data_IF_600603189949
#
_entry.id   IF_600603189949
#
_cell.length_a   1.000
_cell.length_b   1.000
_cell.length_c   1.000
_cell.angle_alpha   90.00
_cell.angle_beta   90.00
_cell.angle_gamma   90.00
#
_symmetry.space_group_name_H-M   'P 1'
#
loop_
_entity.id
_entity.type
_entity.pdbx_description
1 polymer ?
#
# COMPACT_ATOMS: atom_id res chain seq x y z
N UNK A 1 -30.02 -17.70 -5.27
CA UNK A 1 -29.21 -17.42 -3.76
C UNK A 1 -29.27 -15.78 -3.78
N UNK A 2 -29.53 -15.57 -2.42
CA UNK A 2 -29.17 -13.89 -1.87
C UNK A 2 -27.44 -13.67 -1.99
N UNK A 3 -27.36 -12.50 -1.44
CA UNK A 3 -26.06 -12.17 -1.87
C UNK A 3 -25.57 -12.46 -0.84
N UNK A 4 -25.52 -12.95 0.22
CA UNK A 4 -24.69 -13.43 1.40
C UNK A 4 -24.74 -15.30 1.14
N UNK A 5 -25.58 -15.88 0.45
CA UNK A 5 -25.92 -17.38 0.05
C UNK A 5 -24.70 -17.14 -1.02
N UNK A 6 -24.27 -16.19 -1.66
CA UNK A 6 -23.22 -15.88 -3.36
C UNK A 6 -22.24 -15.66 -2.73
N UNK A 7 -21.90 -15.03 -2.07
CA UNK A 7 -20.65 -14.80 -1.29
C UNK A 7 -20.17 -16.31 -0.87
N UNK A 8 -21.29 -16.51 0.19
CA UNK A 8 -20.75 -17.83 1.21
C UNK A 8 -20.14 -18.86 0.10
N UNK A 9 -21.27 -18.95 -0.77
CA UNK A 9 -20.38 -19.62 -2.31
C UNK A 9 -18.78 -19.66 -2.99
N UNK A 10 -18.70 -18.35 -3.16
CA UNK A 10 -17.61 -18.37 -3.45
C UNK A 10 -16.48 -18.29 -2.37
N UNK A 11 -16.69 -18.50 -1.11
CA UNK A 11 -15.85 -18.41 -0.35
C UNK A 11 -15.25 -19.90 0.03
N UNK A 12 -16.55 -20.74 -0.35
CA UNK A 12 -16.17 -22.23 -0.37
C UNK A 12 -15.44 -22.49 -1.69
N UNK A 13 -15.71 -21.87 -3.13
CA UNK A 13 -14.83 -22.09 -4.26
C UNK A 13 -13.59 -22.01 -3.86
N UNK A 14 -13.24 -20.70 -3.39
CA UNK A 14 -11.79 -20.38 -2.54
C UNK A 14 -11.03 -20.90 -1.76
N UNK A 15 -11.89 -21.52 -0.91
CA UNK A 15 -10.95 -22.91 -0.04
C UNK A 15 -10.62 -24.00 -0.80
N UNK A 16 -11.92 -24.23 -1.73
CA UNK A 16 -11.91 -25.62 -2.04
C UNK A 16 -10.31 -25.45 -3.33
N UNK A 17 -10.11 -24.47 -3.95
CA UNK A 17 -9.37 -24.43 -5.06
C UNK A 17 -8.12 -23.69 -4.57
N UNK A 18 -7.51 -23.51 -2.96
CA UNK A 18 -6.51 -22.94 -2.33
C UNK A 18 -5.29 -22.89 -2.98
N UNK A 19 -4.64 -23.98 -3.03
CA UNK A 19 -3.62 -25.17 -3.61
C UNK A 19 -3.80 -25.40 -5.61
N UNK A 20 -4.95 -24.99 -5.94
CA UNK A 20 -4.76 -25.44 -7.05
C UNK A 20 -3.68 -24.32 -8.12
N UNK A 21 -3.71 -25.29 -9.53
CA UNK A 21 -2.54 -24.36 -9.98
C UNK A 21 -3.70 -23.04 -10.90
N UNK A 22 -3.04 -22.04 -11.37
CA UNK A 22 -3.52 -21.01 -12.08
C UNK A 22 -4.91 -21.03 -12.85
N UNK A 23 -4.58 -21.55 -14.02
CA UNK A 23 -5.21 -22.10 -14.61
C UNK A 23 -6.42 -23.08 -14.20
N UNK A 24 -6.75 -23.52 -13.27
CA UNK A 24 -7.77 -24.36 -12.64
C UNK A 24 -8.73 -23.27 -11.78
N UNK A 25 -7.72 -22.41 -10.79
CA UNK A 25 -8.61 -20.48 -10.15
C UNK A 25 -9.28 -19.79 -11.49
N UNK A 26 -8.52 -19.87 -12.59
CA UNK A 26 -8.83 -19.08 -13.82
C UNK A 26 -10.45 -19.57 -13.86
N UNK A 27 -10.61 -21.53 -14.35
CA UNK A 27 -12.10 -21.95 -14.66
C UNK A 27 -12.95 -21.40 -13.84
N UNK A 28 -12.55 -21.58 -12.48
CA UNK A 28 -13.69 -21.02 -11.06
C UNK A 28 -13.83 -19.66 -11.46
N UNK A 29 -12.90 -18.62 -11.23
CA UNK A 29 -13.31 -17.40 -10.76
C UNK A 29 -14.52 -17.11 -12.98
N UNK A 30 -14.04 -17.99 -13.94
CA UNK A 30 -15.17 -17.70 -15.21
C UNK A 30 -16.35 -18.11 -14.43
N UNK A 31 -16.39 -19.50 -14.30
CA UNK A 31 -17.58 -20.15 -13.63
C UNK A 31 -18.07 -18.77 -12.14
N UNK A 32 -17.97 -18.63 -11.24
CA UNK A 32 -18.37 -17.56 -10.35
C UNK A 32 -19.17 -16.45 -11.28
N UNK A 33 -18.17 -15.84 -12.42
CA UNK A 33 -18.62 -14.40 -13.11
C UNK A 33 -20.05 -14.75 -13.84
N UNK A 34 -20.22 -16.43 -14.20
CA UNK A 34 -21.86 -16.91 -15.07
C UNK A 34 -22.65 -17.12 -14.12
N UNK A 35 -22.14 -17.50 -13.03
CA UNK A 35 -23.17 -19.12 -12.54
C UNK A 35 -23.80 -17.62 -11.09
N UNK A 36 -22.77 -17.13 -10.73
CA UNK A 36 -23.20 -16.54 -9.46
C UNK A 36 -23.14 -14.87 -9.29
N UNK A 37 -22.41 -14.31 -10.53
CA UNK A 37 -22.49 -13.06 -10.88
C UNK A 37 -23.20 -12.18 -12.02
N UNK A 38 -24.04 -13.98 -13.08
CA UNK A 38 -24.64 -13.72 -13.30
C UNK A 38 -24.55 -13.27 -15.03
N UNK A 39 -23.53 -13.05 -15.71
CA UNK A 39 -22.93 -12.95 -17.22
C UNK A 39 -23.24 -13.75 -17.70
N UNK A 40 -22.95 -13.70 -19.06
CA UNK A 40 -23.82 -14.78 -19.93
C UNK A 40 -22.02 -15.27 -20.71
N UNK A 41 -21.59 -16.71 -20.34
CA UNK A 41 -20.73 -16.66 -21.37
C UNK A 41 -20.92 -16.81 -23.18
N UNK A 42 -22.46 -17.11 -23.35
CA UNK A 42 -22.70 -17.69 -24.64
C UNK A 42 -22.96 -16.52 -25.35
N UNK A 43 -23.02 -14.87 -23.91
CA UNK A 43 -23.64 -13.78 -25.24
C UNK A 43 -21.77 -13.32 -25.15
N UNK A 44 -20.99 -13.93 -24.98
CA UNK A 44 -19.70 -13.62 -24.70
C UNK A 44 -19.39 -12.33 -23.68
N UNK A 45 -19.84 -12.52 -23.04
CA UNK A 45 -20.00 -11.44 -21.69
C UNK A 45 -18.63 -11.71 -20.70
N UNK A 46 -18.21 -13.11 -20.50
CA UNK A 46 -17.06 -13.04 -19.77
C UNK A 46 -15.67 -13.46 -21.10
N UNK A 47 -14.73 -13.05 -21.19
CA UNK A 47 -13.91 -12.92 -21.80
C UNK A 47 -12.62 -13.25 -20.84
N UNK A 48 -12.27 -14.18 -21.54
CA UNK A 48 -10.55 -14.71 -20.70
C UNK A 48 -9.44 -14.73 -21.96
N UNK A 49 -7.91 -14.58 -22.11
CA UNK A 49 -6.82 -14.71 -22.59
C UNK A 49 -6.93 -13.75 -24.18
N UNK A 50 -7.67 -12.36 -23.98
CA UNK A 50 -7.52 -11.71 -24.75
C UNK A 50 -6.33 -10.91 -24.57
N UNK A 51 -5.87 -10.71 -25.77
CA UNK A 51 -4.23 -10.42 -26.23
C UNK A 51 -4.72 -9.07 -26.19
N UNK A 52 -4.33 -7.83 -25.60
CA UNK A 52 -4.12 -6.82 -25.59
C UNK A 52 -2.43 -6.48 -25.91
N UNK A 53 -2.61 -5.97 -27.41
CA UNK A 53 -1.20 -5.26 -28.12
C UNK A 53 -0.45 -3.52 -27.47
N UNK A 54 0.35 -4.15 -27.07
CA UNK A 54 1.25 -2.81 -26.35
C UNK A 54 2.07 -2.35 -27.21
N UNK A 55 2.13 -1.41 -28.41
CA UNK A 55 2.76 -1.72 -29.31
C UNK A 55 2.53 -2.41 -30.82
N UNK A 56 4.15 -2.70 -31.16
CA UNK A 56 4.07 -3.79 -32.00
C UNK A 56 4.67 -4.97 -31.81
N UNK A 57 5.22 -5.44 -30.54
CA UNK A 57 5.86 -6.61 -30.03
C UNK A 57 5.83 -7.31 -28.81
N UNK A 58 4.92 -6.10 -27.77
CA UNK A 58 4.47 -6.77 -26.48
C UNK A 58 2.75 -6.74 -26.26
N UNK A 59 2.32 -7.80 -25.26
CA UNK A 59 1.39 -8.03 -25.20
C UNK A 59 0.84 -8.67 -23.99
N UNK A 60 -0.06 -8.46 -23.74
CA UNK A 60 -0.48 -8.54 -22.11
C UNK A 60 -1.88 -9.12 -22.00
N UNK A 61 -2.33 -9.83 -21.33
CA UNK A 61 -3.33 -10.60 -21.73
C UNK A 61 -4.05 -11.03 -19.96
N UNK A 62 -5.37 -10.12 -19.54
CA UNK A 62 -5.40 -10.21 -18.62
C UNK A 62 -6.49 -11.94 -18.01
N UNK A 63 -6.86 -12.13 -17.37
CA UNK A 63 -6.86 -13.15 -16.69
C UNK A 63 -8.72 -13.28 -17.20
N UNK A 64 -9.65 -12.58 -16.52
CA UNK A 64 -10.77 -12.43 -16.89
C UNK A 64 -11.34 -10.95 -17.56
N UNK A 65 -11.61 -10.76 -18.49
CA UNK A 65 -12.30 -9.43 -18.44
C UNK A 65 -13.63 -9.58 -18.92
N UNK A 66 -14.48 -9.03 -17.60
CA UNK A 66 -16.44 -8.76 -17.96
C UNK A 66 -16.59 -7.76 -18.81
N UNK A 67 -17.15 -7.99 -19.81
CA UNK A 67 -17.82 -6.77 -20.66
C UNK A 67 -19.31 -6.80 -20.64
N UNK A 68 -20.02 -5.88 -21.18
CA UNK A 68 -21.31 -5.73 -21.75
C UNK A 68 -21.29 -5.78 -23.69
N UNK A 69 -22.38 -5.77 -24.12
CA UNK A 69 -22.43 -5.58 -25.52
C UNK A 69 -21.72 -4.51 -26.03
N UNK A 70 -21.17 -3.63 -25.06
CA UNK A 70 -21.16 -2.31 -25.61
C UNK A 70 -19.49 -2.07 -25.26
N UNK A 71 -18.94 -2.13 -23.93
CA UNK A 71 -17.52 -2.05 -23.72
C UNK A 71 -17.61 -2.89 -22.74
N UNK A 72 -16.10 -3.03 -22.36
CA UNK A 72 -15.22 -3.38 -21.22
C UNK A 72 -16.09 -3.11 -19.76
N UNK A 73 -16.28 -4.33 -18.95
CA UNK A 73 -16.80 -3.50 -17.50
C UNK A 73 -15.73 -3.36 -15.74
N UNK A 74 -15.41 -4.57 -16.47
CA UNK A 74 -14.60 -4.61 -15.42
C UNK A 74 -13.36 -5.88 -15.52
N UNK A 75 -12.04 -5.91 -15.24
CA UNK A 75 -10.84 -7.06 -14.96
C UNK A 75 -10.60 -7.78 -14.07
N UNK A 76 -10.78 -8.90 -14.23
CA UNK A 76 -10.25 -9.72 -12.84
C UNK A 76 -8.56 -10.31 -13.21
N UNK A 77 -7.86 -9.91 -12.54
CA UNK A 77 -6.71 -10.52 -12.63
C UNK A 77 -6.29 -11.46 -11.30
N UNK A 78 -5.81 -12.91 -11.49
CA UNK A 78 -5.81 -13.81 -10.59
C UNK A 78 -4.35 -14.23 -10.44
N UNK A 79 -4.40 -14.92 -8.77
CA UNK A 79 -2.84 -15.23 -8.31
C UNK A 79 -2.95 -16.12 -7.79
N UNK A 80 -2.35 -17.71 -7.32
CA UNK A 80 -2.66 -18.48 -6.71
C UNK A 80 -3.24 -17.79 -5.18
N UNK A 81 -4.47 -18.65 -4.76
CA UNK A 81 -5.03 -18.25 -3.32
C UNK A 81 -4.35 -18.51 -2.19
N UNK A 82 -3.44 -18.96 -2.01
CA UNK A 82 -2.54 -18.76 -1.35
C UNK A 82 -1.24 -17.60 -1.24
N UNK A 83 -1.16 -17.23 -2.54
CA UNK A 83 -0.04 -15.71 -3.16
C UNK A 83 -0.56 -15.00 -2.32
N UNK A 84 0.61 -14.30 -1.03
CA UNK A 84 0.38 -13.28 -0.64
C UNK A 84 0.52 -12.15 -1.85
N UNK A 85 -0.09 -10.85 -1.26
CA UNK A 85 -0.20 -9.85 -2.25
C UNK A 85 1.01 -9.08 -2.24
N UNK A 86 1.73 -8.88 -3.73
CA UNK A 86 2.71 -8.13 -3.54
C UNK A 86 2.45 -6.78 -4.68
N UNK A 87 2.79 -5.73 -4.91
CA UNK A 87 2.76 -4.66 -5.53
C UNK A 87 2.89 -4.76 -6.90
N UNK A 88 3.91 -6.00 -7.34
CA UNK A 88 3.92 -6.48 -8.82
C UNK A 88 2.70 -6.62 -9.44
N UNK A 89 1.59 -7.51 -9.02
CA UNK A 89 0.51 -7.68 -8.95
C UNK A 89 -0.70 -6.77 -9.62
N UNK A 90 -0.52 -5.72 -8.50
CA UNK A 90 -1.33 -4.62 -8.51
C UNK A 90 -1.32 -3.88 -10.33
N UNK A 91 0.50 -3.53 -9.83
CA UNK A 91 1.10 -2.75 -11.22
C UNK A 91 0.43 -3.31 -12.36
N UNK A 92 0.49 -5.24 -12.99
CA UNK A 92 0.07 -5.97 -13.74
C UNK A 92 -1.59 -5.57 -14.12
N UNK A 93 -2.38 -5.53 -12.62
CA UNK A 93 -3.72 -5.31 -12.73
C UNK A 93 -4.04 -3.67 -13.73
N UNK A 94 -3.21 -2.93 -13.23
CA UNK A 94 -3.44 -1.16 -13.68
C UNK A 94 -3.06 -1.41 -14.70
N UNK A 95 -2.18 -1.61 -15.26
CA UNK A 95 -1.55 -1.40 -17.00
C UNK A 95 -2.55 -2.70 -18.03
N UNK A 96 -3.48 -3.44 -17.22
CA UNK A 96 -4.86 -3.63 -18.29
C UNK A 96 -5.77 -2.83 -17.76
N UNK A 97 -6.45 -2.27 -16.77
CA UNK A 97 -7.37 -1.27 -16.40
C UNK A 97 -6.80 0.06 -17.56
N UNK A 98 -5.46 0.44 -17.88
CA UNK A 98 -4.62 1.30 -18.49
C UNK A 98 -5.36 1.27 -20.30
N UNK A 99 -5.20 -0.15 -20.34
CA UNK A 99 -4.85 -0.20 -22.01
C UNK A 99 -6.76 -0.41 -22.28
N UNK A 100 -7.30 -1.31 -21.56
CA UNK A 100 -8.64 -1.22 -21.53
C UNK A 100 -9.50 -0.25 -21.62
N UNK A 101 -8.96 1.22 -20.68
CA UNK A 101 -9.88 1.92 -20.47
C UNK A 101 -11.08 1.74 -19.19
N UNK A 102 -10.94 1.04 -18.18
CA UNK A 102 -11.55 0.52 -17.85
C UNK A 102 -11.63 1.17 -16.36
N UNK A 103 -12.04 1.50 -15.41
CA UNK A 103 -12.22 1.97 -14.45
C UNK A 103 -12.23 0.98 -12.74
N UNK A 104 -12.99 -0.08 -12.96
CA UNK A 104 -12.47 -1.02 -12.03
C UNK A 104 -11.78 -2.17 -12.29
N UNK A 105 -11.39 -2.68 -11.38
CA UNK A 105 -10.56 -4.08 -11.17
C UNK A 105 -10.73 -4.53 -10.07
N UNK A 106 -10.63 -6.00 -10.04
CA UNK A 106 -10.62 -6.61 -9.34
C UNK A 106 -8.93 -8.05 -9.11
N UNK A 107 -8.16 -7.80 -8.08
CA UNK A 107 -7.42 -8.85 -7.50
C UNK A 107 -7.56 -9.92 -6.88
N UNK A 108 -7.51 -10.90 -7.55
CA UNK A 108 -7.55 -12.16 -5.96
C UNK A 108 -6.01 -13.04 -6.55
N UNK A 109 -6.31 -13.21 -4.68
CA UNK A 109 -5.22 -13.79 -4.04
C UNK A 109 -5.56 -14.09 -3.05
N UNK A 110 -4.93 -14.03 -2.12
CA UNK A 110 -4.94 -14.90 -0.26
C UNK A 110 -6.41 -13.48 0.04
N UNK A 111 -6.67 -13.09 -0.62
CA UNK A 111 -7.49 -12.01 -0.52
C UNK A 111 -8.30 -11.45 -1.75
N UNK A 112 -9.50 -10.59 -1.93
CA UNK A 112 -9.74 -10.46 -3.14
C UNK A 112 -9.72 -8.41 -2.57
N UNK A 113 -9.18 -7.78 -3.79
CA UNK A 113 -8.79 -6.87 -3.82
C UNK A 113 -9.53 -6.03 -4.67
N UNK A 114 -10.49 -5.08 -4.65
CA UNK A 114 -11.30 -4.01 -5.34
C UNK A 114 -10.88 -2.55 -5.39
N UNK A 115 -10.61 -2.48 -6.67
CA UNK A 115 -9.51 -1.03 -7.47
C UNK A 115 -10.97 -0.14 -7.85
N UNK A 116 -11.28 1.11 -7.69
CA UNK A 116 -12.09 1.91 -8.32
C UNK A 116 -11.14 2.79 -9.38
N UNK A 117 -10.72 2.76 -10.20
CA UNK A 117 -9.43 3.03 -10.70
C UNK A 117 -9.64 4.37 -11.22
N UNK A 118 -8.77 5.73 -10.63
CA UNK A 118 -9.04 7.20 -10.86
C UNK A 118 -7.56 8.07 -11.84
N UNK A 119 -8.30 7.87 -12.65
CA UNK A 119 -7.00 8.45 -13.90
C UNK A 119 -6.06 9.66 -13.76
N UNK A 120 -7.15 10.13 -12.89
CA UNK A 120 -6.72 11.66 -12.44
C UNK A 120 -5.82 11.27 -11.28
N UNK A 121 -5.19 10.01 -10.68
CA UNK A 121 -4.31 10.12 -9.85
C UNK A 121 -3.06 8.73 -10.57
N UNK A 122 -2.22 9.01 -9.57
CA UNK A 122 -0.98 8.29 -9.56
C UNK A 122 -1.43 6.62 -8.72
N UNK A 123 -0.59 5.95 -9.78
CA UNK A 123 -0.77 4.36 -9.43
C UNK A 123 -0.65 4.40 -8.19
N UNK A 124 0.28 5.14 -7.01
CA UNK A 124 0.38 5.14 -5.85
C UNK A 124 -0.76 5.44 -4.89
N UNK A 125 -1.81 5.93 -5.30
CA UNK A 125 -2.68 6.98 -4.90
C UNK A 125 -3.67 6.26 -5.00
N UNK A 126 -3.78 5.01 -5.79
CA UNK A 126 -5.35 4.38 -6.23
C UNK A 126 -5.81 3.78 -4.77
N UNK A 127 -7.11 4.02 -4.55
CA UNK A 127 -7.51 3.19 -3.61
C UNK A 127 -7.83 1.86 -3.85
N UNK A 128 -7.90 1.31 -2.42
CA UNK A 128 -8.41 -0.32 -2.17
C UNK A 128 -9.42 -0.89 -1.34
N UNK A 129 -9.95 -1.53 -1.35
CA UNK A 129 -11.29 -2.24 -0.50
C UNK A 129 -10.65 -3.55 -0.44
N UNK A 130 -9.79 -4.54 0.65
CA UNK A 130 -9.86 -5.51 1.18
C UNK A 130 -10.68 -6.71 1.69
N UNK A 131 -10.92 -7.53 1.12
CA UNK A 131 -12.17 -8.29 1.63
C UNK A 131 -11.57 -9.71 1.59
N UNK A 132 -11.19 -10.63 2.78
CA UNK A 132 -10.75 -11.30 3.09
C UNK A 132 -12.01 -12.98 2.88
N UNK A 133 -11.47 -13.74 1.95
CA UNK A 133 -12.63 -15.02 1.92
C UNK A 133 -12.97 -15.76 3.15
N UNK A 134 -14.04 -14.88 4.04
CA UNK A 134 -14.60 -15.31 5.10
C UNK A 134 -15.82 -15.65 5.09
N UNK A 135 -16.88 -16.60 5.38
CA UNK A 135 -18.34 -16.69 5.36
C UNK A 135 -18.71 -15.46 6.05
N UNK A 136 -20.17 -15.31 5.79
CA UNK A 136 -20.79 -13.99 6.04
C UNK A 136 -20.37 -12.67 6.57
N UNK A 137 -19.25 -12.71 5.61
CA UNK A 137 -18.63 -11.08 5.15
C UNK A 137 -19.73 -10.21 4.82
N UNK A 138 -20.02 -8.62 5.40
CA UNK A 138 -20.95 -7.85 5.13
C UNK A 138 -20.16 -7.39 3.74
N UNK A 139 -18.89 -6.98 3.47
CA UNK A 139 -18.45 -6.59 2.64
C UNK A 139 -17.70 -7.89 1.13
N UNK A 140 -18.11 -9.04 2.12
CA UNK A 140 -18.14 -9.81 0.80
C UNK A 140 -19.82 -10.04 -0.02
N UNK A 141 -20.46 -9.64 1.22
CA UNK A 141 -22.42 -9.98 0.19
C UNK A 141 -21.94 -8.41 -0.43
N UNK A 142 -21.51 -7.49 -0.38
CA UNK A 142 -21.66 -6.28 -0.69
C UNK A 142 -20.71 -5.78 -1.90
N UNK A 143 -19.53 -7.28 -2.54
CA UNK A 143 -18.78 -7.52 -3.36
C UNK A 143 -20.00 -8.08 -4.59
N UNK A 144 -20.37 -9.07 -4.28
CA UNK A 144 -21.72 -9.77 -4.54
C UNK A 144 -22.41 -8.35 -5.19
N UNK A 145 -22.94 -7.93 -4.46
CA UNK A 145 -24.26 -6.74 -5.18
C UNK A 145 -23.98 -5.34 -5.99
N UNK A 146 -22.49 -5.26 -5.77
CA UNK A 146 -22.06 -4.51 -7.03
C UNK A 146 -21.62 -5.12 -8.13
N UNK A 147 -20.71 -6.39 -8.11
CA UNK A 147 -20.32 -7.02 -8.94
C UNK A 147 -21.36 -7.98 -9.74
N UNK A 148 -22.49 -8.12 -9.22
CA UNK A 148 -23.63 -8.65 -10.03
C UNK A 148 -23.81 -8.23 -11.23
N UNK A 149 -24.43 -8.76 -12.71
CA UNK A 149 -24.57 -7.87 -13.48
C UNK A 149 -25.94 -6.89 -13.40
N UNK A 150 -27.41 -7.28 -12.76
CA UNK A 150 -27.97 -6.69 -12.57
C UNK A 150 -27.78 -5.78 -11.80
N UNK A 151 -27.01 -5.45 -11.26
CA UNK A 151 -26.82 -4.09 -10.17
C UNK A 151 -25.34 -3.95 -10.78
N UNK A 152 -24.20 -3.92 -11.45
CA UNK A 152 -23.47 -3.19 -11.27
C UNK A 152 -23.01 -2.05 -11.99
N UNK A 153 -22.71 -1.14 -11.55
CA UNK A 153 -22.42 0.02 -12.05
C UNK A 153 -20.68 0.69 -11.66
N UNK A 154 -19.68 1.09 -12.73
CA UNK A 154 -18.66 1.76 -12.40
C UNK A 154 -18.62 2.85 -11.08
N UNK A 155 -19.51 3.46 -10.96
CA UNK A 155 -19.47 5.09 -10.63
C UNK A 155 -20.15 4.24 -8.58
N UNK A 156 -20.79 3.16 -8.48
CA UNK A 156 -21.71 2.50 -7.13
C UNK A 156 -19.91 1.61 -6.81
N UNK A 157 -19.11 1.00 -7.54
CA UNK A 157 -17.93 0.61 -6.91
C UNK A 157 -16.80 1.25 -6.73
N UNK A 158 -16.71 2.59 -7.62
CA UNK A 158 -15.65 4.03 -7.37
C UNK A 158 -16.16 4.14 -5.81
N UNK A 159 -17.74 4.21 -5.57
CA UNK A 159 -18.32 5.34 -4.66
C UNK A 159 -17.98 4.32 -3.03
N UNK A 160 -18.31 3.12 -3.62
CA UNK A 160 -17.93 2.07 -2.17
C UNK A 160 -16.38 2.28 -1.88
N UNK A 161 -15.59 1.96 -3.06
CA UNK A 161 -14.09 2.16 -2.75
C UNK A 161 -13.74 3.12 -1.86
N UNK A 162 -14.26 4.53 -2.38
CA UNK A 162 -14.04 5.45 -1.83
C UNK A 162 -14.65 6.36 0.07
N UNK A 163 -16.01 5.25 -0.23
CA UNK A 163 -16.53 5.94 1.30
C UNK A 163 -15.92 4.87 2.72
N UNK A 164 -15.03 3.48 2.06
CA UNK A 164 -14.70 2.45 2.86
C UNK A 164 -13.35 2.97 3.28
N UNK A 165 -12.58 3.75 2.43
CA UNK A 165 -10.97 4.30 2.60
C UNK A 165 -11.33 5.70 3.41
N UNK A 166 -12.23 6.33 3.04
CA UNK A 166 -12.52 8.00 3.89
C UNK A 166 -13.23 7.26 5.22
N UNK A 167 -13.83 6.67 5.33
CA UNK A 167 -14.52 6.17 6.89
C UNK A 167 -13.28 5.30 7.35
N UNK A 168 -12.56 4.62 7.22
CA UNK A 168 -11.36 4.38 7.41
C UNK A 168 -10.63 5.05 8.11
N UNK A 169 -10.24 6.50 7.00
CA UNK A 169 -9.12 7.22 7.25
C UNK A 169 -9.55 8.05 8.58
N UNK A 170 -10.80 8.59 8.35
CA UNK A 170 -11.36 9.29 9.39
C UNK A 170 -11.69 8.73 10.92
N UNK A 171 -11.99 7.67 11.02
CA UNK A 171 -11.76 6.48 12.32
C UNK A 171 -10.35 6.55 12.93
N UNK A 172 -9.28 6.42 12.12
CA UNK A 172 -8.41 5.91 12.58
C UNK A 172 -7.52 7.86 13.20
N UNK A 173 -8.12 8.64 12.47
CA UNK A 173 -7.81 9.92 12.82
C UNK A 173 -8.43 10.81 14.27
N UNK A 174 -9.41 10.40 14.11
CA UNK A 174 -10.66 10.22 15.64
C UNK A 174 -9.86 9.56 16.47
N UNK A 175 -9.68 8.42 16.01
CA UNK A 175 -9.35 7.42 17.49
C UNK A 175 -7.38 8.03 17.98
N UNK A 176 -6.92 9.00 17.13
CA UNK A 176 -5.59 8.90 17.12
C UNK A 176 -5.52 10.46 18.31
N UNK A 177 -6.48 10.99 18.23
CA UNK A 177 -6.86 12.72 18.85
C UNK A 177 -7.48 11.96 19.98
N UNK A 178 -8.29 11.04 20.60
CA UNK A 178 -8.63 10.46 21.72
C UNK A 178 -7.63 10.05 22.62
N UNK A 179 -6.87 10.95 23.48
CA UNK A 179 -5.24 11.07 24.39
C UNK A 179 -6.08 11.30 25.64
N UNK A 180 -5.58 10.94 26.94
CA UNK A 180 -5.75 11.13 28.22
C UNK A 180 -5.91 12.80 28.44
N UNK A 181 -5.01 13.87 27.41
CA UNK A 181 -5.35 14.96 28.27
C UNK A 181 -6.70 15.38 27.32
N UNK A 182 -7.21 14.48 26.09
CA UNK A 182 -8.27 15.21 25.63
C UNK A 182 -9.58 14.56 26.22
N UNK A 183 -9.39 13.70 27.23
CA UNK A 183 -10.23 13.25 27.87
C UNK A 183 -10.63 14.11 29.24
N UNK A 184 -9.25 14.48 29.98
CA UNK A 184 -9.05 15.65 30.95
C UNK A 184 -9.76 17.38 30.41
N UNK A 185 -9.65 17.59 29.37
CA UNK A 185 -10.14 18.13 28.73
C UNK A 185 -11.65 18.31 28.53
N UNK A 186 -11.92 17.90 28.45
CA UNK A 186 -13.79 17.32 28.19
C UNK A 186 -13.71 17.36 29.55
N UNK A 187 -13.50 16.63 30.50
CA UNK A 187 -13.83 16.54 31.93
C UNK A 187 -13.93 18.25 32.65
N UNK A 188 -12.73 18.79 32.27
CA UNK A 188 -12.97 20.12 32.75
C UNK A 188 -13.81 20.73 31.93
N UNK A 189 -14.46 21.04 30.88
CA UNK A 189 -14.95 21.35 30.13
C UNK A 189 -16.24 21.14 30.66
N UNK A 190 -16.53 20.19 30.92
CA UNK A 190 -18.08 19.21 31.29
C UNK A 190 -18.02 20.13 32.88
N UNK A 191 -17.83 20.39 33.76
CA UNK A 191 -17.82 20.63 35.04
C UNK A 191 -17.10 21.77 35.52
N UNK A 192 -16.69 22.61 34.80
CA UNK A 192 -16.44 24.00 34.60
C UNK A 192 -17.33 25.21 35.13
N UNK A 193 -18.50 24.78 34.63
CA UNK A 193 -20.02 25.17 35.21
C UNK A 193 -20.21 25.07 36.55
N UNK A 194 -19.87 24.41 37.02
CA UNK A 194 -20.64 23.83 38.44
C UNK A 194 -19.00 24.47 39.61
N UNK A 195 -17.98 23.89 39.02
CA UNK A 195 -16.86 23.78 39.87
C UNK A 195 -16.05 24.85 39.49
N UNK A 196 -14.39 25.31 40.37
CA UNK A 196 -13.86 26.29 39.98
C UNK A 196 -12.29 25.47 39.38
N UNK A 197 -11.89 25.94 38.68
CA UNK A 197 -10.45 25.39 37.78
C UNK A 197 -9.43 24.61 38.93
N UNK A 198 -9.22 25.49 40.23
CA UNK A 198 -8.38 24.68 40.81
C UNK A 198 -9.20 23.46 41.65
N UNK A 199 -10.44 23.45 41.97
CA UNK A 199 -11.19 22.15 42.70
C UNK A 199 -11.17 21.08 41.30
N UNK A 200 -11.19 21.58 40.05
CA UNK A 200 -11.34 20.57 38.92
C UNK A 200 -9.61 20.25 38.46
N UNK A 201 -9.12 20.58 38.87
CA UNK A 201 -7.55 20.14 38.62
C UNK A 201 -7.22 19.82 40.13
N UNK A 202 -7.52 19.93 41.24
CA UNK A 202 -7.39 18.90 42.44
C UNK A 202 -7.58 17.46 42.25
N UNK A 203 -9.33 17.16 41.36
CA UNK A 203 -9.72 16.10 41.38
C UNK A 203 -8.80 15.45 40.19
N UNK A 204 -8.68 16.16 39.12
CA UNK A 204 -7.79 15.79 37.92
C UNK A 204 -6.43 15.11 38.17
N UNK A 205 -5.70 15.54 38.91
CA UNK A 205 -4.40 15.59 39.28
C UNK A 205 -4.22 13.97 40.28
N UNK A 206 -5.35 13.80 40.98
CA UNK A 206 -5.51 12.72 41.91
C UNK A 206 -5.94 11.32 40.54
N UNK A 207 -6.19 11.55 39.65
CA UNK A 207 -6.75 10.45 38.92
C UNK A 207 -5.66 10.07 37.60
N UNK A 208 -5.73 8.51 37.52
CA UNK A 208 -5.26 8.32 36.11
C UNK A 208 -5.99 8.18 35.40
N UNK A 209 -5.44 8.65 34.16
CA UNK A 209 -6.96 8.11 33.01
C UNK A 209 -6.28 7.56 32.48
N UNK A 210 -6.17 6.13 31.71
CA UNK A 210 -5.30 5.05 30.97
C UNK A 210 -6.74 4.78 29.68
N UNK A 211 -5.95 4.70 28.36
CA UNK A 211 -7.11 4.95 27.05
C UNK A 211 -6.30 3.77 26.51
N UNK A 212 -7.35 2.33 26.86
CA UNK A 212 -6.77 1.25 25.98
C UNK A 212 -7.89 0.67 25.12
N UNK A 213 -7.17 1.32 23.98
CA UNK A 213 -7.72 1.13 22.83
C UNK A 213 -7.82 -0.42 21.95
N UNK A 214 -8.82 -1.16 22.03
CA UNK A 214 -9.46 -2.42 21.69
C UNK A 214 -9.17 -2.27 20.17
N UNK A 215 -8.22 -3.11 19.65
CA UNK A 215 -8.38 -3.52 18.30
C UNK A 215 -9.79 -3.44 17.80
N UNK A 216 -10.38 -2.15 17.14
CA UNK A 216 -11.31 -2.38 16.37
C UNK A 216 -11.14 -2.96 15.48
N UNK A 217 -12.19 -3.97 15.26
CA UNK A 217 -12.35 -4.95 13.95
C UNK A 217 -12.37 -3.87 12.52
N UNK A 218 -12.17 -2.88 12.65
CA UNK A 218 -11.74 -2.13 11.69
C UNK A 218 -10.71 -2.85 11.20
N UNK A 219 -10.82 -3.02 9.35
CA UNK A 219 -9.79 -3.49 8.71
C UNK A 219 -8.55 -2.51 8.82
N UNK A 220 -7.98 -2.32 9.83
CA UNK A 220 -6.87 -1.74 9.38
C UNK A 220 -6.06 -2.42 8.54
N UNK A 221 -5.25 -1.82 7.70
CA UNK A 221 -4.85 -2.63 6.05
C UNK A 221 -3.61 -3.85 6.96
N UNK A 222 -3.96 -4.74 6.97
CA UNK A 222 -3.48 -5.90 8.20
C UNK A 222 -2.21 -5.61 8.58
N UNK A 223 -2.42 -5.33 10.22
CA UNK A 223 -0.60 -5.30 10.46
C UNK A 223 -0.16 -6.08 9.41
N UNK A 224 0.83 -5.73 8.96
CA UNK A 224 1.52 -5.73 7.59
C UNK A 224 2.22 -7.37 8.31
N UNK A 225 2.49 -8.82 7.68
CA UNK A 225 2.68 -9.39 8.49
C UNK A 225 3.77 -9.36 8.98
N UNK A 226 4.15 -10.04 10.14
CA UNK A 226 5.06 -9.71 10.93
C UNK A 226 6.66 -10.06 9.99
N UNK A 227 7.15 -9.08 9.94
CA UNK A 227 8.28 -9.37 8.74
C UNK A 227 9.29 -10.32 9.20
N UNK A 228 8.84 -11.42 8.26
CA UNK A 228 8.94 -12.77 8.77
C UNK A 228 10.69 -12.12 9.22
N UNK A 229 11.19 -13.25 10.48
CA UNK A 229 12.59 -12.61 10.99
C UNK A 229 13.65 -12.17 9.83
N UNK A 230 13.82 -11.64 9.36
CA UNK A 230 14.89 -11.35 8.43
C UNK A 230 15.83 -12.43 8.64
N UNK A 231 15.73 -13.28 7.26
CA UNK A 231 16.69 -14.34 7.39
C UNK A 231 17.97 -13.71 7.53
N UNK A 232 19.18 -14.20 8.41
CA UNK A 232 20.54 -13.96 8.35
C UNK A 232 21.24 -13.06 7.00
N UNK A 233 20.51 -14.34 5.67
CA UNK A 233 20.91 -14.28 4.47
C UNK A 233 20.31 -13.44 3.83
N UNK A 234 19.15 -12.81 4.26
CA UNK A 234 18.39 -11.87 3.28
C UNK A 234 18.10 -10.62 3.39
N UNK A 235 19.30 -9.98 2.26
CA UNK A 235 19.74 -8.88 1.73
C UNK A 235 18.80 -7.64 2.16
N UNK A 236 18.78 -6.63 2.75
CA UNK A 236 18.05 -5.39 3.05
C UNK A 236 17.95 -4.74 1.71
N UNK A 237 17.05 -4.73 0.71
CA UNK A 237 16.68 -4.04 0.01
C UNK A 237 15.81 -2.97 0.35
N UNK A 238 16.12 -1.90 -1.02
CA UNK A 238 14.58 -0.19 -0.92
C UNK A 238 13.30 -0.61 -0.38
N UNK A 239 12.90 -1.63 -0.12
CA UNK A 239 11.11 -1.96 -0.06
C UNK A 239 11.24 -2.40 1.51
N UNK A 240 12.66 -3.20 1.76
CA UNK A 240 12.51 -3.97 2.58
C UNK A 240 12.28 -2.58 3.82
N UNK A 241 13.72 -1.66 3.71
CA UNK A 241 14.09 -0.91 4.16
C UNK A 241 13.11 0.46 4.77
N UNK A 242 12.05 0.65 3.57
CA UNK A 242 11.17 1.76 3.64
C UNK A 242 9.91 1.09 4.92
N UNK A 243 9.83 -0.29 4.77
CA UNK A 243 8.98 -0.97 5.77
C UNK A 243 9.55 -0.77 6.95
N UNK A 244 10.99 -1.24 6.98
CA UNK A 244 10.99 -1.34 8.40
C UNK A 244 11.19 0.19 9.55
N UNK A 245 11.44 1.19 8.32
CA UNK A 245 11.71 2.62 8.99
C UNK A 245 9.92 3.08 9.66
N UNK A 246 9.05 2.67 8.38
CA UNK A 246 7.98 2.86 9.10
C UNK A 246 7.17 2.51 9.94
N UNK A 247 7.79 0.86 10.44
CA UNK A 247 7.17 0.14 11.72
C UNK A 247 7.97 0.43 12.80
N UNK A 248 9.30 1.79 12.56
CA UNK A 248 9.47 2.71 13.68
C UNK A 248 9.03 3.43 14.01
N UNK A 249 8.09 3.90 13.05
CA UNK A 249 7.57 5.27 13.40
C UNK A 249 8.19 6.58 12.51
N UNK A 250 9.23 6.06 11.69
CA UNK A 250 9.45 7.01 10.90
C UNK A 250 8.73 7.32 9.53
N UNK A 251 8.32 8.88 9.43
CA UNK A 251 7.66 9.08 8.50
C UNK A 251 8.45 9.57 7.08
N UNK A 252 8.82 8.26 6.85
CA UNK A 252 9.69 8.80 5.10
C UNK A 252 8.68 8.76 4.12
N UNK A 253 9.17 9.70 2.99
CA UNK A 253 8.01 9.96 1.62
C UNK A 253 8.82 9.26 0.35
N UNK A 254 8.12 8.68 -0.37
CA UNK A 254 8.49 8.08 -2.00
C UNK A 254 8.92 9.28 -2.73
N UNK A 255 9.16 9.62 -3.14
CA UNK A 255 10.76 8.81 -3.87
C UNK A 255 11.83 8.98 -2.76
N UNK A 256 12.84 7.52 -2.57
CA UNK A 256 13.66 8.07 -1.37
C UNK A 256 15.27 7.61 -2.12
N UNK A 257 16.39 7.70 -1.89
CA UNK A 257 17.07 7.21 -2.20
C UNK A 257 17.41 5.99 -0.92
N UNK A 258 18.27 4.84 -1.83
CA UNK A 258 18.59 3.82 -0.78
C UNK A 258 20.09 3.91 -1.43
N UNK A 259 20.89 3.41 -0.06
CA UNK A 259 21.92 2.77 -0.53
C UNK A 259 22.77 1.78 0.46
N UNK A 260 22.95 0.59 -0.03
CA UNK A 260 23.73 -0.37 0.90
C UNK A 260 25.14 -0.36 0.80
N UNK A 261 25.89 -0.76 1.89
CA UNK A 261 27.12 -0.78 1.78
C UNK A 261 27.99 -1.43 0.47
N UNK A 262 28.84 -1.63 0.11
CA UNK A 262 29.16 -1.92 -0.92
C UNK A 262 30.17 -2.95 -0.75
N UNK A 263 30.35 -4.10 -2.11
CA UNK A 263 30.81 -5.50 -1.31
C UNK A 263 32.04 -5.37 -0.55
N UNK A 264 32.88 -3.95 -1.09
CA UNK A 264 34.09 -3.99 0.15
C UNK A 264 34.24 -3.19 1.07
N UNK A 265 33.04 -2.98 1.77
CA UNK A 265 32.41 -2.34 2.80
C UNK A 265 32.80 -1.08 3.18
N UNK A 266 33.18 -0.38 2.59
CA UNK A 266 34.23 1.01 2.45
C UNK A 266 33.16 2.38 2.39
N UNK A 267 31.94 2.36 1.09
CA UNK A 267 31.18 3.51 0.79
C UNK A 267 29.60 2.89 0.80
N UNK A 268 28.73 3.38 1.46
CA UNK A 268 26.99 3.44 0.59
C UNK A 268 27.55 4.30 -0.64
N UNK A 269 26.86 3.45 -1.96
CA UNK A 269 26.67 4.16 -3.19
C UNK A 269 25.59 4.27 -3.78
N UNK A 270 25.22 4.91 -3.97
CA UNK A 270 23.80 5.22 -4.97
C UNK A 270 23.72 5.99 -6.16
N UNK A 271 22.95 6.18 -7.28
CA UNK A 271 22.81 7.28 -8.31
C UNK A 271 21.45 7.81 -8.31
N UNK A 272 21.31 8.72 -7.14
CA UNK A 272 19.88 9.41 -7.49
C UNK A 272 19.56 10.41 -8.63
N UNK A 273 18.49 11.13 -8.97
CA UNK A 273 18.21 11.11 -10.53
C UNK A 273 19.14 13.20 -9.84
N UNK A 274 19.18 13.85 -10.85
CA UNK A 274 19.48 15.35 -10.16
C UNK A 274 18.33 15.94 -9.82
N UNK A 275 17.29 15.76 -10.33
CA UNK A 275 15.85 16.09 -9.65
C UNK A 275 15.56 15.72 -7.91
N UNK A 276 16.20 15.39 -7.80
CA UNK A 276 16.57 15.03 -6.05
C UNK A 276 16.93 16.32 -4.93
N UNK A 277 17.48 17.03 -6.38
CA UNK A 277 18.22 18.41 -5.37
C UNK A 277 16.85 19.48 -5.04
N UNK A 278 15.80 19.29 -6.43
CA UNK A 278 14.44 20.39 -6.42
C UNK A 278 13.74 19.81 -6.03
N UNK A 279 13.40 18.80 -4.84
CA UNK A 279 13.03 18.38 -3.98
C UNK A 279 13.51 17.92 -2.47
N UNK A 280 12.00 17.69 -1.45
CA UNK A 280 12.98 17.00 -0.30
C UNK A 280 12.98 15.84 -0.08
N UNK A 281 14.46 15.85 -0.39
CA UNK A 281 15.46 14.35 -0.68
C UNK A 281 15.26 13.70 0.95
N UNK A 282 14.58 12.22 0.88
CA UNK A 282 15.21 11.29 1.76
C UNK A 282 16.09 10.52 1.57
N UNK A 283 17.07 10.10 2.41
CA UNK A 283 18.33 9.52 2.07
C UNK A 283 18.41 8.45 2.96
N UNK A 284 18.36 7.21 2.56
CA UNK A 284 18.76 5.88 3.43
C UNK A 284 19.60 5.02 3.47
N UNK A 285 20.66 4.99 4.10
CA UNK A 285 22.22 4.44 3.92
C UNK A 285 22.18 3.29 4.86
N UNK A 286 22.28 1.48 4.16
CA UNK A 286 21.79 0.25 4.77
C UNK A 286 23.59 0.26 5.21
N UNK A 287 23.87 -0.08 6.95
CA UNK A 287 24.61 -0.33 7.33
C UNK A 287 24.59 -1.81 7.28
N UNK A 288 24.72 -2.76 6.50
CA UNK A 288 25.10 -4.25 7.11
C UNK A 288 25.51 -5.50 7.54
N UNK A 289 26.42 -4.46 8.02
CA UNK A 289 28.24 -4.99 9.21
C UNK A 289 27.17 -4.12 10.39
N UNK A 290 26.17 -3.53 11.10
CA UNK A 290 25.72 -3.22 12.20
C UNK A 290 24.16 -3.69 12.42
N UNK A 291 23.78 -4.14 11.13
CA UNK A 291 22.20 -4.24 10.99
C UNK A 291 21.71 -3.00 11.41
N UNK A 292 22.12 -1.63 10.62
CA UNK A 292 21.45 -0.22 10.72
C UNK A 292 20.91 -0.07 9.42
N UNK A 293 19.65 0.85 9.92
CA UNK A 293 19.72 1.83 9.04
C UNK A 293 19.62 3.65 9.05
N UNK A 294 20.10 4.19 8.75
CA UNK A 294 20.83 5.64 9.21
C UNK A 294 19.69 6.12 7.64
N UNK A 295 18.69 6.58 8.31
CA UNK A 295 17.78 7.92 7.15
C UNK A 295 18.27 9.14 8.00
N UNK A 296 18.28 10.13 6.55
CA UNK A 296 18.66 11.28 6.28
C UNK A 296 17.53 12.43 5.86
N UNK A 297 17.18 13.53 5.93
CA UNK A 297 16.05 14.60 5.09
C UNK A 297 17.26 16.12 5.04
N UNK A 298 17.13 15.59 3.59
CA UNK A 298 17.92 17.26 3.19
C UNK A 298 16.34 17.82 2.38
N UNK A 299 16.21 18.97 3.08
CA UNK A 299 15.59 19.93 2.79
C UNK A 299 15.75 20.18 1.54
N UNK A 300 14.63 20.48 -0.32
CA UNK A 300 14.52 20.96 -1.13
C UNK A 300 15.54 22.38 -1.53
N UNK A 301 16.49 22.61 -2.76
CA UNK A 301 17.43 23.59 -2.75
C UNK A 301 18.17 23.30 -1.95
N UNK A 302 18.38 22.42 -0.62
CA UNK A 302 19.50 22.63 0.10
C UNK A 302 21.02 22.93 -0.71
N UNK A 303 20.97 21.85 -1.50
CA UNK A 303 22.04 22.25 -2.79
C UNK A 303 22.21 22.68 -3.84
N UNK A 304 23.07 22.62 -4.98
CA UNK A 304 23.16 22.61 -6.46
C UNK A 304 23.86 21.99 -7.17
N UNK A 305 23.93 21.53 -7.86
CA UNK A 305 24.10 20.83 -8.88
C UNK A 305 25.71 20.86 -9.39
N UNK A 306 25.86 22.04 -9.73
CA UNK A 306 27.66 22.03 -8.98
C UNK A 306 28.15 21.87 -7.95
N UNK A 307 28.06 21.35 -6.66
CA UNK A 307 28.42 20.78 -5.77
C UNK A 307 28.44 19.44 -5.77
N UNK A 308 27.71 18.80 -6.94
CA UNK A 308 28.05 17.01 -6.58
C UNK A 308 28.82 16.74 -8.17
N UNK A 309 29.69 15.66 -7.86
CA UNK A 309 29.85 14.78 -9.09
C UNK A 309 28.60 14.58 -10.13
N UNK A 310 28.31 14.66 -11.34
CA UNK A 310 27.47 14.29 -11.94
C UNK A 310 27.57 13.34 -12.84
N UNK A 311 26.92 12.14 -12.97
CA UNK A 311 26.94 11.30 -14.13
C UNK A 311 25.85 11.22 -15.18
N UNK A 312 26.45 11.85 -16.32
CA UNK A 312 26.08 12.62 -17.54
C UNK A 312 25.06 11.59 -18.24
N UNK A 313 25.77 10.03 -18.27
CA UNK A 313 25.66 9.04 -18.87
C UNK A 313 23.47 8.88 -17.94
N UNK A 314 23.08 9.06 -17.19
CA UNK A 314 22.17 8.86 -16.44
C UNK A 314 21.72 9.99 -16.30
N UNK A 315 22.24 10.74 -16.07
CA UNK A 315 21.63 12.13 -15.41
C UNK A 315 21.26 12.28 -13.83
N UNK A 316 22.68 11.51 -13.58
CA UNK A 316 21.62 11.31 -12.00
C UNK A 316 23.49 11.49 -10.92
N UNK A 317 23.40 11.39 -9.85
CA UNK A 317 24.52 12.02 -9.31
C UNK A 317 25.33 11.34 -8.81
N UNK A 318 26.63 11.13 -9.06
CA UNK A 318 27.55 9.84 -8.18
C UNK A 318 27.99 9.45 -6.42
N UNK A 319 26.98 9.44 -6.01
CA UNK A 319 26.77 9.38 -4.64
C UNK A 319 27.10 8.19 -3.50
N UNK A 320 27.93 9.05 -2.98
CA UNK A 320 29.15 7.66 -2.82
C UNK A 320 29.64 8.41 -1.26
N UNK A 321 28.61 8.06 -0.10
CA UNK A 321 29.31 8.58 1.39
C UNK A 321 30.05 7.56 2.11
N UNK A 322 31.41 7.90 2.44
CA UNK A 322 32.44 6.88 3.25
C UNK A 322 31.67 6.15 4.53
N UNK A 323 31.79 5.02 4.77
CA UNK A 323 31.52 4.33 5.69
C UNK A 323 32.29 4.68 6.90
N UNK A 324 31.33 4.61 8.00
CA UNK A 324 32.54 5.18 9.48
C UNK A 324 32.56 6.58 9.26
N UNK A 325 32.50 7.15 8.27
CA UNK A 325 32.55 8.81 8.28
C UNK A 325 31.66 9.58 9.54
N UNK A 326 32.08 9.87 10.79
CA UNK A 326 31.24 10.27 11.58
C UNK A 326 30.13 11.79 10.88
N UNK A 327 30.72 12.12 9.97
CA UNK A 327 30.00 13.31 9.27
C UNK A 327 29.01 13.10 8.03
N UNK A 328 29.38 11.64 7.46
CA UNK A 328 28.26 11.19 6.31
C UNK A 328 29.22 12.28 4.73
N UNK A 329 30.36 11.77 4.99
CA UNK A 329 30.49 12.46 3.59
C UNK A 329 30.85 12.06 2.35
N UNK A 330 29.96 13.00 1.59
CA UNK A 330 30.31 12.48 0.28
C UNK A 330 31.43 12.43 -0.63
N UNK A 331 32.52 11.27 -0.59
CA UNK A 331 33.30 11.33 -0.82
C UNK A 331 33.88 11.97 -2.16
N UNK A 332 33.02 12.05 -3.05
CA UNK A 332 32.99 12.64 -4.49
C UNK A 332 32.94 14.02 -4.51
N UNK A 333 31.97 14.44 -3.83
CA UNK A 333 32.08 15.70 -4.10
C UNK A 333 32.30 16.76 -2.23
N UNK A 334 32.83 16.03 -1.75
CA UNK A 334 33.20 16.93 -0.40
C UNK A 334 32.22 16.85 0.68
N UNK A 335 30.58 17.04 -0.05
CA UNK A 335 29.69 17.54 1.03
C UNK A 335 29.26 16.43 2.29
N UNK A 336 29.05 17.19 3.07
CA UNK A 336 29.10 16.30 4.72
C UNK A 336 27.42 16.20 5.16
N UNK A 337 26.78 15.12 5.21
CA UNK A 337 25.49 14.87 5.43
C UNK A 337 24.85 15.17 7.05
N UNK A 338 26.09 14.95 7.97
CA UNK A 338 25.87 15.07 9.20
C UNK A 338 24.47 15.85 9.59
N UNK A 339 24.15 16.85 9.14
CA UNK A 339 23.36 17.97 9.92
C UNK A 339 22.05 17.60 9.23
N UNK A 340 21.65 16.71 8.41
CA UNK A 340 20.81 15.75 7.87
C UNK A 340 20.34 14.53 8.57
N UNK A 341 20.99 14.04 9.54
CA UNK A 341 20.47 13.04 9.54
C UNK A 341 19.62 13.01 10.86
N UNK A 342 18.48 12.57 10.32
CA UNK A 342 17.30 12.37 11.52
C UNK A 342 17.54 10.88 12.60
N UNK A 343 18.08 9.79 12.75
CA UNK A 343 18.16 8.66 13.30
C UNK A 343 18.85 7.77 12.84
N UNK A 344 18.72 6.55 13.28
CA UNK A 344 19.39 5.13 13.20
C UNK A 344 18.11 4.25 13.73
N UNK A 345 17.33 2.88 13.07
CA UNK A 345 16.48 1.83 13.27
C UNK A 345 17.58 0.77 13.25
N UNK A 346 17.48 -0.22 14.14
CA UNK A 346 18.13 -1.84 13.76
C UNK A 346 17.27 -2.31 13.38
N UNK A 347 17.91 -3.42 12.76
CA UNK A 347 16.88 -4.59 12.50
C UNK A 347 17.59 -6.23 12.47
#
# INVERSE_FOLDING_TARGET
MDSKQKWNRIVELHKQYYKSPETTIQNVWENICVEILGFSRLDGEVDRHRNIYLGSTERVIPDVIVKDSKKDLFVIELKLHNAVFEDGMRKQLFSYLKQLKVNVGVLVCEKLYIYGYDYSKQDSEQLCVEIPFEADSVDGEKFVELFCKAGFSEGSVQKYVYGKNEFSLNVKTMSQKITADFVRALISEHFNKTYTEDEIKAVLDGISIEINKKATGIVTPPPQPPVPPIDPIDRMDKEKAYFLLRQNAVQITKPFTFASLNKNGSVYWANPPVSVLKQDWWIVLNDSKKRELHYLFVPKNQFSESQFRIRKDKNAIDFQVIYGSQNFVDCRSKVPFVSFVKGTVKY
#
